data_IF_223789826955
#
_entry.id   IF_223789826955
#
_cell.length_a   1.000
_cell.length_b   1.000
_cell.length_c   1.000
_cell.angle_alpha   90.00
_cell.angle_beta   90.00
_cell.angle_gamma   90.00
#
_symmetry.space_group_name_H-M   'P 1'
#
loop_
_entity.id
_entity.type
_entity.pdbx_description
1 polymer ?
#
# COMPACT_ATOMS: atom_id res chain seq x y z
N UNK A 1 -7.92 10.57 -17.94
CA UNK A 1 -6.14 10.28 -17.37
C UNK A 1 -6.14 9.92 -16.19
N UNK A 2 -5.39 8.73 -15.54
CA UNK A 2 -5.29 8.26 -14.17
C UNK A 2 -4.05 8.82 -13.99
N UNK A 3 -4.39 10.15 -12.52
CA UNK A 3 -3.21 11.30 -12.30
C UNK A 3 -2.48 9.91 -11.68
N UNK A 4 -1.07 9.96 -12.03
CA UNK A 4 -0.39 8.99 -10.93
C UNK A 4 0.25 9.67 -9.89
N UNK A 5 -0.23 8.44 -8.49
CA UNK A 5 0.11 9.60 -7.18
C UNK A 5 1.12 9.35 -7.30
N UNK A 6 2.25 9.69 -7.73
CA UNK A 6 3.95 9.62 -7.19
C UNK A 6 4.09 10.02 -5.79
N UNK A 7 3.31 11.13 -5.26
CA UNK A 7 3.36 11.91 -3.88
C UNK A 7 3.34 10.41 -3.09
N UNK A 8 2.32 10.33 -2.98
CA UNK A 8 2.00 9.33 -1.82
C UNK A 8 3.07 7.93 -2.05
N UNK A 9 3.83 7.55 -2.92
CA UNK A 9 4.81 6.50 -3.07
C UNK A 9 6.08 7.27 -2.06
N UNK A 10 6.52 8.47 -3.02
CA UNK A 10 7.42 8.89 -2.29
C UNK A 10 7.64 9.28 -0.23
N UNK A 11 6.26 9.74 -0.30
CA UNK A 11 5.97 10.12 1.34
C UNK A 11 6.45 8.52 1.79
N UNK A 12 5.57 7.22 1.47
CA UNK A 12 5.97 6.45 1.90
C UNK A 12 7.10 5.92 2.01
N UNK A 13 8.05 5.99 0.88
CA UNK A 13 9.38 5.46 0.66
C UNK A 13 10.03 6.27 1.63
N UNK A 14 10.08 7.91 2.05
CA UNK A 14 10.64 8.27 3.01
C UNK A 14 10.00 8.09 4.72
N UNK A 15 8.68 7.94 4.70
CA UNK A 15 8.33 7.39 5.56
C UNK A 15 9.10 6.21 6.47
N UNK A 16 8.84 5.07 5.90
CA UNK A 16 9.45 3.87 5.92
C UNK A 16 11.13 4.02 6.32
N UNK A 17 11.71 4.38 5.41
CA UNK A 17 13.42 4.86 5.81
C UNK A 17 13.76 6.02 7.69
N UNK A 18 13.14 7.03 7.27
CA UNK A 18 13.39 7.76 8.30
C UNK A 18 12.24 7.98 9.04
N UNK A 19 11.49 7.09 9.63
CA UNK A 19 10.11 7.68 10.53
C UNK A 19 9.70 6.79 10.90
N UNK A 20 10.95 5.13 11.52
CA UNK A 20 10.60 4.02 11.66
C UNK A 20 9.15 3.85 12.91
N UNK A 21 9.44 4.63 13.90
CA UNK A 21 8.42 4.78 15.39
C UNK A 21 7.02 5.53 14.61
N UNK A 22 7.22 6.32 13.49
CA UNK A 22 5.75 6.45 13.23
C UNK A 22 5.40 5.04 12.45
N UNK A 23 5.94 4.64 11.75
CA UNK A 23 5.16 3.30 11.14
C UNK A 23 5.04 2.23 11.73
N UNK A 24 5.76 1.62 13.11
CA UNK A 24 5.33 1.22 13.78
C UNK A 24 3.78 1.51 14.73
N UNK A 25 3.83 2.83 15.38
CA UNK A 25 2.67 3.16 15.66
C UNK A 25 1.64 3.06 14.82
N UNK A 26 2.18 3.05 13.58
CA UNK A 26 0.45 3.37 12.64
C UNK A 26 0.22 1.33 12.28
N UNK A 27 1.18 0.95 12.16
CA UNK A 27 0.89 -0.85 11.82
C UNK A 27 0.41 -1.36 13.18
N UNK A 28 0.08 -1.06 14.45
CA UNK A 28 -0.35 -1.49 15.53
C UNK A 28 -1.36 -0.72 15.45
N UNK A 29 -1.96 0.07 14.59
CA UNK A 29 -3.64 0.57 14.92
C UNK A 29 -4.26 0.30 13.58
N UNK A 30 -3.40 -0.59 12.56
CA UNK A 30 -3.38 -1.11 10.98
C UNK A 30 -4.67 -2.53 11.19
N UNK A 31 -5.57 -2.41 11.04
CA UNK A 31 -6.27 -3.89 11.18
C UNK A 31 -6.72 -4.56 9.88
N UNK A 32 -7.48 -5.65 10.02
CA UNK A 32 -7.68 -6.31 8.46
C UNK A 32 -6.71 -6.81 8.26
N UNK A 33 -6.88 -6.95 6.94
CA UNK A 33 -6.37 -7.78 5.85
C UNK A 33 -6.06 -7.67 4.35
N UNK A 34 -5.09 -7.79 3.68
CA UNK A 34 -5.27 -7.48 2.33
C UNK A 34 -6.01 -8.94 1.49
N UNK A 35 -7.23 -8.10 0.67
CA UNK A 35 -8.13 -8.73 0.09
C UNK A 35 -7.90 -8.76 -1.04
N UNK A 36 -6.67 -8.57 -2.01
CA UNK A 36 -6.00 -8.14 -3.20
C UNK A 36 -6.45 -7.77 -3.80
N UNK A 37 -7.21 -6.73 -3.65
CA UNK A 37 -7.78 -5.45 -4.71
C UNK A 37 -7.13 -4.42 -5.87
N UNK A 38 -5.66 -4.90 -5.78
CA UNK A 38 -4.79 -4.65 -6.74
C UNK A 38 -4.55 -2.73 -6.96
N UNK A 39 -5.10 -2.68 -6.04
CA UNK A 39 -5.48 -1.07 -6.14
C UNK A 39 -3.91 -0.20 -5.65
N UNK A 40 -3.39 -0.56 -4.99
CA UNK A 40 -2.33 0.06 -4.65
C UNK A 40 -1.15 -0.88 -5.38
N UNK A 41 -1.47 -1.66 -6.28
CA UNK A 41 -0.30 -2.07 -7.19
C UNK A 41 -0.45 -1.13 -8.59
N UNK A 42 -1.45 -0.20 -8.57
CA UNK A 42 -1.69 1.25 -9.67
C UNK A 42 -1.85 2.08 -9.06
N UNK A 43 -1.32 2.45 -7.75
CA UNK A 43 -1.67 3.52 -7.80
C UNK A 43 -0.71 4.98 -8.06
N UNK A 44 0.69 4.65 -8.24
CA UNK A 44 1.93 5.36 -9.08
C UNK A 44 2.59 4.74 -10.33
N UNK A 45 2.58 4.08 -10.29
CA UNK A 45 2.31 3.38 -12.01
C UNK A 45 1.93 1.52 -12.10
N UNK A 46 1.29 0.93 -13.10
CA UNK A 46 0.90 -0.77 -12.99
C UNK A 46 2.20 -1.16 -12.67
N UNK A 47 2.40 -2.09 -11.40
CA UNK A 47 2.84 -2.65 -11.07
C UNK A 47 3.46 -4.26 -11.97
N UNK A 48 4.50 -4.73 -12.76
CA UNK A 48 4.89 -5.53 -12.95
C UNK A 48 4.21 -6.84 -12.65
N UNK A 49 3.89 -7.06 -11.58
CA UNK A 49 3.93 -8.69 -11.06
C UNK A 49 2.15 -8.38 -10.57
N UNK A 50 1.08 -7.40 -11.64
CA UNK A 50 -0.12 -7.60 -11.42
C UNK A 50 -0.72 -7.88 -12.11
N UNK A 51 -1.35 -9.27 -12.00
CA UNK A 51 -2.01 -9.93 -13.01
C UNK A 51 -3.34 -9.09 -13.39
N UNK A 52 -4.43 -9.35 -14.75
CA UNK A 52 -5.39 -9.01 -15.47
C UNK A 52 -6.64 -8.83 -14.29
N UNK A 53 -6.45 -10.68 -13.37
CA UNK A 53 -7.08 -10.67 -12.15
C UNK A 53 -6.94 -9.62 -10.91
N UNK A 54 -6.12 -8.81 -11.08
CA UNK A 54 -5.64 -7.72 -10.04
C UNK A 54 -4.96 -8.83 -8.53
N UNK A 55 -4.79 -9.94 -9.17
CA UNK A 55 -3.85 -10.19 -7.79
C UNK A 55 -2.53 -10.14 -8.43
N UNK A 56 -1.62 -10.07 -6.84
CA UNK A 56 -0.29 -10.21 -6.50
C UNK A 56 0.59 -11.14 -6.90
N UNK A 57 1.38 -11.41 -8.59
CA UNK A 57 2.26 -12.53 -8.40
C UNK A 57 3.33 -13.29 -6.96
N UNK A 58 3.74 -12.00 -6.01
CA UNK A 58 4.86 -12.30 -5.60
C UNK A 58 4.14 -12.33 -4.27
N UNK A 59 3.36 -11.79 -3.78
CA UNK A 59 2.29 -11.91 -2.57
C UNK A 59 2.59 -12.75 -1.25
N UNK A 60 2.85 -13.75 -1.83
CA UNK A 60 3.43 -15.47 -0.84
C UNK A 60 5.14 -15.44 -0.86
N UNK A 61 5.76 -15.13 -1.68
CA UNK A 61 7.36 -15.57 -2.37
C UNK A 61 7.96 -14.23 -1.63
N UNK A 62 7.65 -12.76 -2.23
CA UNK A 62 8.72 -11.70 -1.68
C UNK A 62 8.18 -10.50 -1.68
N UNK A 63 7.59 -9.87 -0.70
CA UNK A 63 6.75 -8.58 -1.08
C UNK A 63 7.59 -7.29 -0.49
N UNK A 64 8.05 -6.22 -1.11
CA UNK A 64 9.20 -5.30 -0.86
C UNK A 64 8.92 -4.31 0.62
N UNK A 65 9.55 -4.12 1.67
CA UNK A 65 8.81 -3.49 2.55
C UNK A 65 7.80 -2.04 1.93
N UNK A 66 7.84 -1.44 1.47
CA UNK A 66 6.82 -0.57 1.02
C UNK A 66 5.54 -1.19 0.50
N UNK A 67 5.44 -2.58 0.13
CA UNK A 67 4.31 -3.24 0.01
C UNK A 67 3.64 -4.01 1.03
N UNK A 68 4.70 -4.48 2.01
CA UNK A 68 4.17 -4.80 3.47
C UNK A 68 3.03 -3.86 4.42
N UNK A 69 4.36 -2.76 4.54
CA UNK A 69 3.53 -1.49 4.99
C UNK A 69 3.12 -0.47 4.39
N UNK A 70 1.64 -0.95 3.15
CA UNK A 70 0.82 -0.44 3.02
C UNK A 70 -0.37 -1.23 3.20
N UNK A 71 -1.21 -0.67 3.74
CA UNK A 71 -1.69 0.96 3.63
C UNK A 71 -0.55 1.46 5.05
N UNK A 72 -0.35 2.84 5.17
CA UNK A 72 0.55 2.98 6.15
C UNK A 72 0.20 3.75 7.21
N UNK A 73 -1.26 4.66 6.41
CA UNK A 73 -2.01 5.18 7.13
C UNK A 73 -3.05 5.78 6.55
N UNK A 74 -4.22 6.58 7.12
CA UNK A 74 -5.25 6.94 6.78
C UNK A 74 -5.33 7.50 5.08
N UNK A 75 -3.92 8.37 5.07
CA UNK A 75 -4.17 9.17 3.85
C UNK A 75 -3.91 7.79 2.44
N UNK A 76 -3.23 6.63 2.87
CA UNK A 76 -2.88 5.76 1.77
C UNK A 76 -4.54 5.26 1.12
N UNK A 77 -5.06 4.65 2.40
CA UNK A 77 -6.78 4.57 2.10
C UNK A 77 -7.60 5.05 1.21
N UNK A 78 -7.35 6.65 1.12
CA UNK A 78 -7.83 7.85 0.76
C UNK A 78 -7.49 7.85 -0.43
N UNK A 79 -6.35 7.87 -1.03
CA UNK A 79 -5.51 7.84 -1.93
C UNK A 79 -5.97 6.24 -2.92
N UNK A 80 -6.21 5.41 -2.45
CA UNK A 80 -6.89 3.93 -3.09
C UNK A 80 -8.11 4.65 -3.81
N UNK A 81 -8.95 4.67 -2.78
CA UNK A 81 -10.32 4.93 -3.29
C UNK A 81 -11.38 3.61 -3.45
N UNK A 82 -11.72 3.47 -2.74
CA UNK A 82 -12.81 1.92 -2.33
C UNK A 82 -12.38 0.92 -1.54
N UNK A 83 -12.42 -0.19 -1.30
CA UNK A 83 -12.55 -1.45 -0.09
C UNK A 83 -11.31 -1.80 -0.14
N UNK A 84 -10.15 -1.05 0.35
CA UNK A 84 -9.29 -1.91 0.83
C UNK A 84 -9.92 -2.66 2.08
N UNK A 85 -8.96 -4.06 2.17
CA UNK A 85 -9.01 -4.80 3.47
C UNK A 85 -8.84 -4.24 4.82
N UNK A 86 -8.16 -3.39 4.64
CA UNK A 86 -6.95 -2.62 5.51
C UNK A 86 -8.04 -1.65 6.25
N UNK A 87 -8.03 -1.35 7.27
CA UNK A 87 -8.35 -0.01 7.94
C UNK A 87 -7.48 0.59 9.16
N UNK A 88 -7.86 1.66 9.73
CA UNK A 88 -7.02 2.06 11.35
C UNK A 88 -8.15 2.13 12.08
N UNK A 89 -7.67 1.99 13.56
CA UNK A 89 -8.40 2.31 14.69
C UNK A 89 -7.35 3.02 15.71
#
# INVERSE_FOLDING_TARGET
MRLLRFKGLIRRMILNYFRKSYVEKQLSRRRGRCNQCGRCCELAFRCPFLTKSRKCLIYNIWRPGHCKTFPLDQNDLEEVGGECGYFFV
#
